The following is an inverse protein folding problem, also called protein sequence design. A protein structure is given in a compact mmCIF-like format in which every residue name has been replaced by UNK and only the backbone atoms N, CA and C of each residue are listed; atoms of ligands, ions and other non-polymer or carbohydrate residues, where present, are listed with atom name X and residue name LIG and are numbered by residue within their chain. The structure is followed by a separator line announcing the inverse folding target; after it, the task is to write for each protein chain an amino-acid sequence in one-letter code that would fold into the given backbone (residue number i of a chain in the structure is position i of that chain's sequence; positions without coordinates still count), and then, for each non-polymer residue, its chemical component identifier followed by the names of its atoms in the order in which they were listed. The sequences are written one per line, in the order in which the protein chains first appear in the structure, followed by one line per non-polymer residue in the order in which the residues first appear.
data_IF_538545830934
#
_entry.id   IF_538545830934
#
_cell.length_a   1.000
_cell.length_b   1.000
_cell.length_c   1.000
_cell.angle_alpha   90.00
_cell.angle_beta   90.00
_cell.angle_gamma   90.00
#
_symmetry.space_group_name_H-M   'P 1'
#
loop_
_entity.id
_entity.type
_entity.pdbx_description
1 polymer ?
#
# COMPACT_ATOMS: atom_id res chain seq x y z
N UNK A 1 -47.50 -46.33 -8.43
CA UNK A 1 -46.37 -45.78 -7.79
C UNK A 1 -45.75 -44.81 -8.72
N UNK A 2 -46.03 -44.42 -9.81
CA UNK A 2 -45.57 -43.20 -10.62
C UNK A 2 -46.54 -41.85 -10.34
N UNK A 3 -47.80 -42.41 -10.29
CA UNK A 3 -48.90 -41.46 -10.04
C UNK A 3 -48.48 -40.82 -8.89
N UNK A 4 -47.87 -40.99 -7.49
CA UNK A 4 -48.00 -40.63 -6.26
C UNK A 4 -46.79 -39.79 -6.38
N UNK A 5 -45.59 -39.89 -7.41
CA UNK A 5 -44.82 -39.22 -7.29
C UNK A 5 -44.96 -38.31 -8.17
N UNK A 6 -45.77 -38.10 -9.18
CA UNK A 6 -46.22 -37.42 -10.45
C UNK A 6 -47.13 -36.08 -9.35
N UNK A 7 -48.22 -36.21 -8.34
CA UNK A 7 -48.92 -35.48 -7.26
C UNK A 7 -47.67 -35.11 -6.63
N UNK A 8 -47.27 -35.62 -6.03
CA UNK A 8 -45.83 -34.84 -4.81
C UNK A 8 -45.34 -33.69 -5.89
N UNK A 9 -44.82 -34.06 -6.74
CA UNK A 9 -43.91 -33.04 -7.94
C UNK A 9 -44.67 -32.15 -8.10
N UNK A 10 -46.28 -32.01 -8.51
CA UNK A 10 -46.84 -31.18 -8.58
C UNK A 10 -47.60 -30.36 -7.17
N UNK A 11 -47.16 -31.20 -6.28
CA UNK A 11 -47.71 -30.07 -4.13
C UNK A 11 -46.41 -29.42 -4.57
N UNK A 12 -45.02 -29.84 -4.69
CA UNK A 12 -43.96 -29.18 -4.48
C UNK A 12 -43.75 -28.00 -4.99
N UNK A 13 -44.31 -28.04 -6.84
CA UNK A 13 -44.29 -26.89 -7.49
C UNK A 13 -45.35 -26.19 -7.10
N UNK A 14 -46.53 -26.67 -6.72
CA UNK A 14 -47.45 -25.42 -6.63
C UNK A 14 -47.46 -24.90 -5.20
N UNK A 15 -46.85 -25.17 -4.42
CA UNK A 15 -46.57 -25.01 -3.29
C UNK A 15 -45.77 -23.42 -3.22
N UNK A 16 -45.88 -22.61 -2.74
CA UNK A 16 -44.67 -21.65 -2.58
C UNK A 16 -44.42 -21.50 -1.68
N UNK A 17 -43.24 -21.90 -1.30
CA UNK A 17 -42.24 -22.47 -0.27
C UNK A 17 -41.52 -20.53 -0.27
N UNK A 18 -42.01 -19.67 -0.54
CA UNK A 18 -40.96 -18.32 -0.40
C UNK A 18 -41.03 -18.28 0.75
N UNK A 19 -40.18 -18.05 1.29
CA UNK A 19 -40.00 -17.92 3.06
C UNK A 19 -40.29 -16.44 3.18
N UNK A 20 -40.91 -16.18 4.45
CA UNK A 20 -41.21 -14.80 4.31
C UNK A 20 -40.10 -13.96 4.32
N UNK A 21 -39.89 -12.59 2.98
CA UNK A 21 -39.00 -11.73 2.42
C UNK A 21 -38.69 -11.17 4.03
N UNK A 22 -37.35 -10.94 4.79
CA UNK A 22 -36.86 -9.97 5.61
C UNK A 22 -37.11 -8.60 5.60
N UNK A 23 -37.62 -8.48 6.15
CA UNK A 23 -37.68 -7.14 6.01
C UNK A 23 -36.78 -5.87 6.40
N UNK A 24 -35.65 -6.15 5.57
CA UNK A 24 -34.34 -5.45 5.51
C UNK A 24 -34.73 -4.20 6.02
N UNK A 25 -34.46 -3.04 6.73
CA UNK A 25 -34.19 -1.71 6.83
C UNK A 25 -32.79 -1.44 6.20
N UNK A 26 -33.20 -0.99 4.70
CA UNK A 26 -32.31 -0.59 3.61
C UNK A 26 -31.31 0.69 4.21
N UNK A 27 -31.98 1.51 4.84
CA UNK A 27 -31.65 2.55 5.23
C UNK A 27 -30.98 2.25 6.12
N UNK A 28 -30.64 1.08 7.29
CA UNK A 28 -29.92 0.77 8.37
C UNK A 28 -28.52 0.22 7.94
N UNK A 29 -29.43 -1.25 6.75
CA UNK A 29 -28.03 -1.63 6.33
C UNK A 29 -27.01 -1.11 5.42
N UNK A 30 -27.64 0.39 4.88
CA UNK A 30 -26.55 1.32 4.07
C UNK A 30 -25.59 2.36 5.12
N UNK A 31 -26.21 2.52 6.50
CA UNK A 31 -25.48 3.06 7.45
C UNK A 31 -24.50 2.12 7.69
N UNK A 32 -24.89 0.58 8.19
CA UNK A 32 -23.59 -0.18 8.56
C UNK A 32 -22.46 -0.46 7.06
N UNK A 33 -23.08 -0.56 6.16
CA UNK A 33 -22.44 -0.68 5.02
C UNK A 33 -21.07 0.43 4.59
N UNK A 34 -21.68 1.82 4.99
CA UNK A 34 -21.03 2.89 4.72
C UNK A 34 -19.94 2.94 6.37
N UNK A 35 -20.22 2.18 7.39
CA UNK A 35 -19.19 2.54 8.01
C UNK A 35 -18.09 1.01 8.03
N UNK A 36 -18.73 -0.21 7.52
CA UNK A 36 -17.80 -0.98 7.03
C UNK A 36 -16.11 -0.72 6.16
N UNK A 37 -17.64 0.10 5.11
CA UNK A 37 -16.03 0.54 3.89
C UNK A 37 -15.36 1.95 4.89
N UNK A 38 -15.72 2.51 5.57
CA UNK A 38 -15.15 3.78 5.85
C UNK A 38 -13.51 2.86 7.02
N UNK A 39 -14.47 1.96 7.61
CA UNK A 39 -13.11 1.36 8.64
C UNK A 39 -12.28 0.41 7.15
N UNK A 40 -12.66 0.03 6.45
CA UNK A 40 -11.51 -0.58 5.54
C UNK A 40 -10.59 0.17 4.77
N UNK A 41 -11.42 1.36 4.42
CA UNK A 41 -10.34 2.52 3.91
C UNK A 41 -9.13 2.99 4.81
N UNK A 42 -9.31 2.93 6.24
CA UNK A 42 -8.78 3.36 7.33
C UNK A 42 -7.47 2.18 7.31
N UNK A 43 -7.82 0.88 7.65
CA UNK A 43 -7.11 -0.35 7.31
C UNK A 43 -6.28 -0.25 6.57
N UNK A 44 -6.46 0.02 5.22
CA UNK A 44 -5.97 -0.35 3.83
C UNK A 44 -5.01 1.30 4.00
N UNK A 45 -5.43 2.26 4.45
CA UNK A 45 -4.17 2.96 4.65
C UNK A 45 -3.38 3.01 5.56
N UNK A 46 -4.00 1.98 6.55
CA UNK A 46 -2.43 1.94 8.02
C UNK A 46 -1.85 0.43 7.79
N UNK A 47 -2.16 0.01 7.05
CA UNK A 47 -1.12 -1.27 5.93
C UNK A 47 -0.51 -1.10 4.83
N UNK A 48 0.10 0.51 4.49
CA UNK A 48 0.65 0.68 3.37
C UNK A 48 1.85 0.77 4.11
N UNK A 49 3.14 0.04 3.84
CA UNK A 49 4.86 0.12 3.90
C UNK A 49 4.99 1.42 4.26
N UNK A 50 4.98 1.96 5.45
CA UNK A 50 5.84 2.83 6.35
C UNK A 50 7.47 2.99 5.91
N UNK A 51 7.47 3.84 5.50
CA UNK A 51 9.52 4.23 5.40
C UNK A 51 9.40 4.89 6.01
N UNK A 52 10.61 3.82 7.48
CA UNK A 52 10.93 5.38 8.03
C UNK A 52 12.34 5.59 7.53
N UNK A 53 12.27 6.88 8.70
CA UNK A 53 13.49 7.88 8.41
C UNK A 53 15.25 7.18 8.53
N UNK A 54 16.12 7.68 7.50
CA UNK A 54 17.26 6.68 6.70
C UNK A 54 17.97 7.69 6.56
N UNK A 55 19.72 7.51 7.13
CA UNK A 55 20.47 8.40 6.71
C UNK A 55 20.68 7.57 5.00
N UNK A 56 20.99 8.98 4.38
CA UNK A 56 21.35 8.54 2.54
C UNK A 56 22.35 7.73 2.75
N UNK A 57 23.60 8.28 3.84
CA UNK A 57 25.10 7.96 3.69
C UNK A 57 24.92 6.55 3.68
N UNK A 58 23.71 5.58 4.42
CA UNK A 58 24.19 4.01 5.04
C UNK A 58 23.24 3.18 4.04
N UNK A 59 22.69 4.19 2.67
CA UNK A 59 21.82 2.98 1.64
C UNK A 59 22.93 2.05 1.30
N UNK A 60 22.41 0.52 1.48
CA UNK A 60 23.03 -0.74 0.48
C UNK A 60 22.26 -0.84 -0.63
N UNK A 61 23.28 -1.92 -1.45
CA UNK A 61 22.44 -1.98 -2.82
C UNK A 61 21.62 -2.39 -2.78
N UNK A 62 21.02 -3.23 -1.90
CA UNK A 62 19.65 -3.75 -1.91
C UNK A 62 18.68 -2.88 -1.29
N UNK A 63 18.74 -1.71 -0.16
CA UNK A 63 17.95 -0.34 0.41
C UNK A 63 17.84 0.54 -0.89
N UNK A 64 18.80 1.25 -1.99
CA UNK A 64 18.96 1.35 -3.26
C UNK A 64 18.15 1.01 -4.40
N UNK A 65 18.04 -0.27 -4.20
CA UNK A 65 16.95 -1.06 -5.14
C UNK A 65 15.78 -0.97 -4.76
N UNK A 66 15.48 -1.55 -3.70
CA UNK A 66 14.01 -1.04 -3.23
C UNK A 66 13.36 0.43 -2.87
N UNK A 67 14.26 1.11 -2.90
CA UNK A 67 13.96 2.61 -3.29
C UNK A 67 13.60 3.11 -4.63
N UNK A 68 13.91 2.28 -5.24
CA UNK A 68 14.07 2.59 -6.93
C UNK A 68 15.14 3.36 -7.66
N UNK A 69 16.28 2.79 -7.27
CA UNK A 69 17.29 3.50 -7.61
C UNK A 69 17.89 2.42 -8.67
N UNK A 70 18.41 2.68 -9.39
CA UNK A 70 19.44 1.74 -10.44
C UNK A 70 20.65 1.40 -9.79
N UNK A 71 21.64 0.36 -10.51
CA UNK A 71 22.36 0.09 -10.13
C UNK A 71 23.87 0.96 -10.42
N UNK A 72 23.99 1.90 -11.34
CA UNK A 72 24.88 2.90 -11.43
C UNK A 72 24.42 4.33 -10.40
N UNK A 73 23.50 4.87 -10.23
CA UNK A 73 23.35 5.57 -9.39
C UNK A 73 23.73 4.98 -8.17
N UNK A 74 23.18 3.70 -7.56
CA UNK A 74 24.35 3.10 -6.45
C UNK A 74 25.11 3.25 -6.30
N UNK A 75 25.86 3.16 -7.13
CA UNK A 75 27.61 2.78 -7.44
C UNK A 75 28.33 4.13 -6.96
N UNK A 76 27.33 5.19 -8.03
CA UNK A 76 27.76 6.54 -7.44
C UNK A 76 28.31 6.84 -6.26
N UNK A 77 27.25 6.70 -5.20
CA UNK A 77 26.70 6.96 -3.94
C UNK A 77 28.09 5.66 -3.54
N UNK A 78 28.22 4.87 -3.28
CA UNK A 78 29.21 3.60 -3.07
C UNK A 78 30.73 4.39 -3.25
N UNK A 79 30.69 4.86 -4.31
CA UNK A 79 32.16 5.06 -4.43
C UNK A 79 32.17 6.63 -4.18
N UNK A 80 31.16 7.28 -3.84
CA UNK A 80 31.39 8.73 -2.84
C UNK A 80 32.18 7.77 -2.14
N UNK A 81 31.52 7.56 -0.97
CA UNK A 81 31.44 6.81 0.56
C UNK A 81 33.07 6.12 0.48
N UNK A 82 33.84 5.68 -0.65
CA UNK A 82 34.89 4.75 -0.81
C UNK A 82 35.77 5.98 -0.52
N UNK A 83 35.87 7.00 -1.36
CA UNK A 83 36.80 8.07 -0.97
C UNK A 83 36.22 9.00 0.62
N UNK A 84 35.68 8.29 1.40
CA UNK A 84 35.14 9.13 3.03
C UNK A 84 34.74 10.39 2.45
N UNK A 85 33.73 10.68 1.44
CA UNK A 85 33.09 11.52 1.52
C UNK A 85 31.89 11.52 1.82
N UNK A 86 30.77 12.48 2.46
CA UNK A 86 29.85 12.38 2.92
C UNK A 86 28.87 12.87 2.45
N UNK A 87 27.78 12.62 2.29
CA UNK A 87 26.36 13.80 1.96
C UNK A 87 25.60 14.27 2.76
N UNK A 88 25.50 15.91 2.79
CA UNK A 88 24.75 16.09 3.63
C UNK A 88 23.36 16.96 3.79
N UNK A 89 23.02 17.07 1.60
CA UNK A 89 22.00 17.79 2.06
C UNK A 89 21.19 16.79 0.73
N UNK A 90 19.92 16.57 0.44
CA UNK A 90 18.87 16.09 -0.38
C UNK A 90 19.69 16.76 -1.93
N UNK A 91 19.94 17.86 -1.81
CA UNK A 91 20.67 18.46 -2.69
C UNK A 91 21.83 17.83 -3.28
N UNK A 92 23.00 17.73 -2.54
CA UNK A 92 24.50 16.74 -2.55
C UNK A 92 23.94 15.49 -2.98
N UNK A 93 22.53 14.40 -2.49
CA UNK A 93 22.74 13.84 -2.38
C UNK A 93 22.20 12.74 -4.16
N UNK A 94 21.37 14.13 -4.88
CA UNK A 94 20.85 14.38 -5.89
C UNK A 94 22.43 14.31 -7.18
N UNK A 95 23.27 15.37 -6.41
CA UNK A 95 24.38 15.90 -7.49
C UNK A 95 25.16 14.58 -7.79
N UNK A 96 25.68 13.44 -6.68
CA UNK A 96 26.41 12.74 -6.41
C UNK A 96 25.91 11.41 -7.31
N UNK A 97 24.44 10.86 -6.72
CA UNK A 97 23.91 9.99 -7.46
C UNK A 97 23.29 10.30 -8.50
N UNK A 98 22.79 11.24 -9.36
CA UNK A 98 21.82 11.66 -10.25
C UNK A 98 21.24 11.06 -10.47
N UNK A 99 20.18 10.88 -8.90
CA UNK A 99 18.69 10.11 -9.17
C UNK A 99 17.53 11.27 -9.79
N UNK A 100 17.17 10.71 -10.55
CA UNK A 100 15.52 11.75 -11.05
C UNK A 100 15.44 12.67 -10.28
N UNK A 101 14.70 13.89 -10.35
CA UNK A 101 13.97 14.98 -9.00
C UNK A 101 12.73 14.06 -8.90
N UNK A 102 12.10 13.35 -9.71
CA UNK A 102 10.72 12.17 -9.49
C UNK A 102 11.20 11.60 -7.93
N UNK A 103 12.26 10.76 -7.79
CA UNK A 103 12.65 9.65 -7.38
C UNK A 103 13.23 10.79 -5.99
N UNK A 104 13.95 11.62 -6.18
CA UNK A 104 14.33 12.32 -5.14
C UNK A 104 12.79 12.69 -3.95
N UNK A 105 11.85 13.03 -5.31
CA UNK A 105 11.20 14.18 -4.12
C UNK A 105 10.39 13.15 -3.68
N UNK A 106 10.28 11.57 -3.46
CA UNK A 106 10.01 10.39 -3.00
C UNK A 106 10.49 10.46 -2.15
N UNK A 107 11.54 10.03 -2.11
CA UNK A 107 13.11 9.49 -0.79
C UNK A 107 13.16 10.39 0.11
N UNK A 108 13.40 11.60 -0.59
CA UNK A 108 14.18 12.90 0.41
C UNK A 108 13.52 13.27 1.87
N UNK A 109 11.93 13.12 1.80
CA UNK A 109 11.38 13.71 3.04
C UNK A 109 11.35 12.67 4.24
N UNK A 110 11.95 11.27 3.56
CA UNK A 110 12.93 10.23 5.06
C UNK A 110 14.33 10.39 5.16
N UNK A 111 15.10 11.43 4.58
CA UNK A 111 16.27 11.56 5.33
C UNK A 111 16.81 11.73 6.33
N UNK A 112 17.17 11.68 7.33
CA UNK A 112 18.07 12.06 8.35
C UNK A 112 19.43 11.96 8.41
N UNK A 113 20.15 12.58 8.43
CA UNK A 113 21.36 13.56 8.15
C UNK A 113 21.92 13.78 9.91
N UNK A 114 23.00 12.69 10.05
CA UNK A 114 23.66 12.67 11.33
C UNK A 114 23.77 13.99 12.03
N UNK A 115 24.47 15.15 11.39
CA UNK A 115 24.55 16.47 12.08
C UNK A 115 23.36 17.49 11.62
N UNK A 116 22.80 17.91 12.16
CA UNK A 116 21.18 18.58 11.91
C UNK A 116 21.27 19.64 10.90
N UNK A 117 21.62 19.66 9.69
CA UNK A 117 21.33 20.88 8.70
C UNK A 117 20.35 20.29 7.55
N UNK A 118 18.95 20.84 7.70
CA UNK A 118 18.27 20.95 6.30
C UNK A 118 18.77 21.95 5.48
N UNK A 119 19.34 22.05 4.36
CA UNK A 119 18.09 21.71 2.85
C UNK A 119 18.08 20.95 1.40
#
# INVERSE_FOLDING_TARGET
MSLLIIVLQCVYFFVDFSGKDIITNDMELAKFTKEIDSLKAIELEARKPKIFPFNPNFITDYKGATLGMSNQEIDRLLNFRKQDQWINSSKQFQEVTQVSDSLLKRISPYFKFQHGYQS
#
